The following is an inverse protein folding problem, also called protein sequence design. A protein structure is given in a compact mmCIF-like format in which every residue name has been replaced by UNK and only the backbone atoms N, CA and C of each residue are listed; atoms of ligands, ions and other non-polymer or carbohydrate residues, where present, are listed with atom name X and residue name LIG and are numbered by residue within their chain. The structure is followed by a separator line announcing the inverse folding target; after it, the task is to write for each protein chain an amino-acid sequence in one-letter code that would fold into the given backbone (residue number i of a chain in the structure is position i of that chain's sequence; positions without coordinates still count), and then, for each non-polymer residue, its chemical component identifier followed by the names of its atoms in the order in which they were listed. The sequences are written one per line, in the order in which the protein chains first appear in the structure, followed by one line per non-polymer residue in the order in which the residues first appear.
data_IF_454052356347
#
_entry.id   IF_454052356347
#
_cell.length_a   1.000
_cell.length_b   1.000
_cell.length_c   1.000
_cell.angle_alpha   90.00
_cell.angle_beta   90.00
_cell.angle_gamma   90.00
#
_symmetry.space_group_name_H-M   'P 1'
#
loop_
_entity.id
_entity.type
_entity.pdbx_description
1 polymer ?
#
# COMPACT_ATOMS: atom_id res chain seq x y z
N UNK A 1 37.61 -41.83 -46.96
CA UNK A 1 38.50 -41.74 -45.81
C UNK A 1 38.67 -40.59 -44.91
N UNK A 2 37.90 -40.26 -43.85
CA UNK A 2 37.78 -39.29 -42.73
C UNK A 2 36.14 -38.93 -42.94
N UNK A 3 34.90 -38.81 -41.77
CA UNK A 3 35.03 -38.88 -40.42
C UNK A 3 35.15 -37.12 -40.06
N UNK A 4 33.71 -36.63 -39.81
CA UNK A 4 33.76 -35.83 -39.16
C UNK A 4 32.42 -35.73 -38.92
N UNK A 5 31.36 -36.22 -38.13
CA UNK A 5 30.17 -35.87 -37.43
C UNK A 5 29.47 -34.78 -37.56
N UNK A 6 28.72 -34.24 -38.31
CA UNK A 6 27.67 -33.08 -38.44
C UNK A 6 26.28 -33.39 -38.11
N UNK A 7 26.05 -33.36 -36.71
CA UNK A 7 24.97 -33.38 -35.75
C UNK A 7 24.34 -32.04 -35.80
N UNK A 8 22.88 -31.93 -36.73
CA UNK A 8 22.60 -30.61 -36.95
C UNK A 8 21.58 -30.45 -36.27
N UNK A 9 22.06 -29.22 -35.38
CA UNK A 9 21.07 -28.96 -34.41
C UNK A 9 19.52 -28.01 -34.52
N UNK A 10 18.73 -29.10 -34.74
CA UNK A 10 17.37 -28.73 -34.72
C UNK A 10 16.93 -27.32 -33.52
N UNK A 11 15.82 -27.14 -33.97
CA UNK A 11 15.18 -25.91 -32.95
C UNK A 11 14.64 -26.96 -32.01
N UNK A 12 14.81 -27.92 -31.31
CA UNK A 12 14.22 -28.86 -30.53
C UNK A 12 14.54 -28.67 -29.10
N UNK A 13 15.70 -28.36 -28.48
CA UNK A 13 16.25 -28.69 -27.09
C UNK A 13 17.19 -27.59 -26.62
N UNK A 14 16.39 -26.78 -25.97
CA UNK A 14 16.65 -25.98 -24.58
C UNK A 14 15.35 -26.63 -23.41
N UNK A 15 15.84 -27.71 -22.96
CA UNK A 15 15.09 -28.14 -21.73
C UNK A 15 15.78 -28.17 -20.93
N UNK A 16 16.68 -27.55 -19.74
CA UNK A 16 17.10 -27.69 -19.07
C UNK A 16 16.79 -26.36 -18.21
N UNK A 17 15.95 -26.02 -17.18
CA UNK A 17 15.38 -24.94 -16.41
C UNK A 17 14.63 -25.48 -15.83
N UNK A 18 14.37 -26.62 -15.00
CA UNK A 18 12.87 -27.51 -13.70
C UNK A 18 14.42 -26.90 -12.98
N UNK A 19 13.70 -26.51 -11.52
CA UNK A 19 12.00 -26.44 -11.45
C UNK A 19 12.22 -25.11 -10.31
N UNK A 20 11.44 -24.66 -10.64
CA UNK A 20 10.57 -23.56 -9.20
C UNK A 20 8.95 -23.93 -9.12
N UNK A 21 8.38 -24.44 -8.19
CA UNK A 21 6.90 -24.98 -8.42
C UNK A 21 6.19 -23.80 -8.39
N UNK A 22 5.56 -23.63 -10.04
CA UNK A 22 4.79 -22.70 -9.78
C UNK A 22 3.55 -22.43 -9.48
N UNK A 23 3.06 -22.12 -7.70
CA UNK A 23 1.76 -22.20 -7.55
C UNK A 23 0.94 -20.86 -7.78
N UNK A 24 0.78 -21.33 -9.65
CA UNK A 24 -0.24 -20.37 -10.20
C UNK A 24 -1.65 -21.18 -9.53
N UNK A 25 -2.23 -20.99 -8.70
CA UNK A 25 -3.42 -21.13 -8.38
C UNK A 25 -4.30 -19.51 -8.71
N UNK A 26 -3.49 -18.44 -9.27
CA UNK A 26 -4.62 -17.38 -9.58
C UNK A 26 -4.79 -17.65 -11.56
N UNK A 27 -6.27 -18.02 -11.52
CA UNK A 27 -6.72 -18.17 -12.77
C UNK A 27 -6.80 -16.41 -13.87
N UNK A 28 -6.01 -16.30 -14.88
CA UNK A 28 -6.39 -15.57 -15.84
C UNK A 28 -7.91 -15.06 -15.70
N UNK A 29 -7.80 -14.21 -14.48
CA UNK A 29 -9.66 -13.52 -14.39
C UNK A 29 -9.39 -11.93 -14.09
N UNK A 30 -8.38 -11.33 -14.25
CA UNK A 30 -8.56 -10.23 -14.35
C UNK A 30 -9.25 -9.70 -15.53
N UNK A 31 -10.77 -9.19 -15.05
CA UNK A 31 -10.98 -7.78 -15.66
C UNK A 31 -12.53 -7.48 -15.33
N UNK A 32 -13.27 -8.45 -14.87
CA UNK A 32 -15.07 -8.25 -15.28
C UNK A 32 -15.76 -8.45 -13.80
N UNK A 33 -15.28 -9.10 -12.62
CA UNK A 33 -15.87 -8.84 -11.41
C UNK A 33 -15.36 -8.70 -10.06
N UNK A 34 -15.19 -7.31 -10.00
CA UNK A 34 -14.73 -6.47 -8.66
C UNK A 34 -15.76 -5.33 -8.08
N UNK A 35 -16.98 -5.86 -8.61
CA UNK A 35 -17.92 -4.28 -8.62
C UNK A 35 -18.95 -5.14 -7.72
N UNK A 36 -18.83 -5.16 -6.78
CA UNK A 36 -20.11 -4.56 -5.29
C UNK A 36 -19.83 -4.28 -4.12
N UNK A 37 -18.94 -4.90 -3.48
CA UNK A 37 -18.93 -4.33 -2.17
C UNK A 37 -17.24 -4.81 -1.60
N UNK A 38 -16.50 -3.71 -2.27
CA UNK A 38 -14.80 -3.88 -0.95
C UNK A 38 -15.24 -3.65 0.58
N UNK A 39 -14.93 -4.70 1.27
CA UNK A 39 -14.30 -4.08 2.99
C UNK A 39 -13.24 -2.60 2.44
N UNK A 40 -13.23 -1.94 3.27
CA UNK A 40 -12.11 -1.15 3.90
C UNK A 40 -10.56 -1.54 3.43
N UNK A 41 -10.57 -2.77 4.13
CA UNK A 41 -9.08 -3.07 4.36
C UNK A 41 -9.47 -4.04 3.10
N UNK A 42 -9.91 -4.59 2.31
CA UNK A 42 -9.48 -4.73 0.67
C UNK A 42 -9.51 -3.72 -0.35
N UNK A 43 -10.10 -2.07 -0.11
CA UNK A 43 -9.97 -1.30 -0.87
C UNK A 43 -8.46 -0.93 -0.48
N UNK A 44 -8.20 -0.97 0.60
CA UNK A 44 -7.13 -0.23 1.11
C UNK A 44 -5.57 -1.09 0.27
N UNK A 45 -5.71 -2.51 0.88
CA UNK A 45 -4.99 -3.61 0.61
C UNK A 45 -4.17 -3.57 -0.98
N UNK A 46 -5.71 -3.86 -1.75
CA UNK A 46 -5.82 -3.89 -3.12
C UNK A 46 -5.18 -2.41 -3.87
N UNK A 47 -5.02 -0.98 -3.61
CA UNK A 47 -3.96 0.07 -3.73
C UNK A 47 -2.63 -0.47 -3.47
N UNK A 48 -2.43 -0.83 -2.46
CA UNK A 48 -1.37 -0.92 -2.12
C UNK A 48 -0.59 -2.49 -3.11
N UNK A 49 -1.08 -3.04 -3.79
CA UNK A 49 -0.40 -4.08 -4.50
C UNK A 49 -0.50 -3.61 -5.94
N UNK A 50 -1.55 -2.65 -5.99
CA UNK A 50 -1.08 -2.07 -7.56
C UNK A 50 0.28 -0.93 -7.37
N UNK A 51 0.07 -0.28 -6.45
CA UNK A 51 1.14 0.38 -6.14
C UNK A 51 2.55 -0.71 -6.01
N UNK A 52 2.59 -1.63 -5.95
CA UNK A 52 3.92 -2.28 -6.10
C UNK A 52 4.73 -2.60 -4.68
N UNK A 53 3.87 -2.34 -3.12
CA UNK A 53 4.45 -2.31 -2.57
C UNK A 53 5.47 -3.47 -1.60
N UNK A 54 6.40 -3.39 -1.33
CA UNK A 54 7.05 -4.65 -0.62
C UNK A 54 6.08 -5.49 -0.03
N UNK A 55 6.28 -7.23 0.31
CA UNK A 55 5.54 -7.56 1.34
C UNK A 55 5.38 -7.10 2.63
N UNK A 56 6.23 -6.58 3.26
CA UNK A 56 6.77 -6.11 4.27
C UNK A 56 5.75 -4.93 4.74
N UNK A 57 5.50 -4.31 3.65
CA UNK A 57 4.64 -3.25 4.08
C UNK A 57 3.05 -3.87 3.19
N UNK A 58 2.77 -4.40 2.59
CA UNK A 58 1.04 -5.23 2.38
C UNK A 58 0.99 -5.58 3.74
N UNK A 59 1.54 -6.35 4.27
CA UNK A 59 1.20 -7.09 5.69
C UNK A 59 0.42 -5.82 6.65
N UNK A 60 1.06 -4.36 6.75
CA UNK A 60 0.42 -3.09 6.87
C UNK A 60 -0.57 -2.55 6.35
N UNK A 61 -1.02 -2.94 5.04
CA UNK A 61 -1.84 -2.26 4.44
C UNK A 61 -3.74 -2.67 4.62
N UNK A 62 -3.42 -2.37 6.37
CA UNK A 62 -5.13 -2.80 6.59
C UNK A 62 -5.08 -1.85 7.59
N UNK A 63 -6.11 -1.28 8.08
CA UNK A 63 -6.83 -0.35 9.30
C UNK A 63 -6.58 -0.86 10.75
N UNK A 64 -6.38 -1.72 10.78
CA UNK A 64 -5.96 -3.10 12.06
C UNK A 64 -4.72 -3.03 12.06
N UNK A 65 -3.59 -3.24 11.49
CA UNK A 65 -1.99 -3.46 11.74
C UNK A 65 -1.42 -2.00 10.77
N UNK A 66 -2.17 -1.27 10.45
CA UNK A 66 -1.55 0.13 10.27
C UNK A 66 -1.69 0.83 11.34
N UNK A 67 -0.94 0.94 12.09
CA UNK A 67 -0.92 1.62 14.06
C UNK A 67 0.31 2.30 13.66
N UNK A 68 0.26 3.36 14.70
CA UNK A 68 1.53 4.20 15.55
C UNK A 68 2.53 3.32 15.63
N UNK A 69 2.12 2.34 16.38
CA UNK A 69 3.30 1.93 16.80
C UNK A 69 4.37 1.01 15.34
N UNK A 70 3.45 0.42 14.32
CA UNK A 70 4.23 0.38 13.10
C UNK A 70 4.75 1.50 12.05
N UNK A 71 3.90 2.58 12.44
CA UNK A 71 4.96 4.24 11.81
C UNK A 71 5.95 4.58 12.69
N UNK A 72 6.21 3.96 14.28
CA UNK A 72 7.21 4.76 14.51
C UNK A 72 8.13 3.69 14.19
N UNK A 73 7.87 2.67 14.10
CA UNK A 73 9.11 1.68 14.36
C UNK A 73 9.77 1.50 12.52
N UNK A 74 8.61 1.64 11.58
CA UNK A 74 9.22 2.52 10.16
C UNK A 74 10.23 3.42 10.07
N UNK A 75 9.62 4.78 11.10
CA UNK A 75 10.39 6.23 11.22
C UNK A 75 11.84 5.80 11.54
N UNK A 76 12.02 4.85 12.90
CA UNK A 76 13.24 4.47 13.72
C UNK A 76 13.79 3.70 13.16
N UNK A 77 13.22 3.09 11.35
CA UNK A 77 13.90 1.92 10.65
C UNK A 77 14.54 0.71 11.30
N UNK A 78 13.21 0.15 12.42
CA UNK A 78 13.20 -0.54 13.07
C UNK A 78 12.43 -1.94 12.05
N UNK A 79 11.81 -0.98 11.43
CA UNK A 79 10.58 -2.07 10.40
C UNK A 79 11.11 -2.37 9.20
N UNK A 80 10.78 -3.57 8.38
CA UNK A 80 11.57 -3.89 7.19
C UNK A 80 10.79 -3.30 6.26
N UNK A 81 9.43 -2.68 6.10
CA UNK A 81 9.17 -1.64 5.57
C UNK A 81 10.28 -0.41 5.61
N UNK A 82 10.18 0.40 4.79
CA UNK A 82 10.78 1.46 5.00
C UNK A 82 9.49 2.66 4.67
N UNK A 83 10.43 3.52 5.70
CA UNK A 83 9.55 5.04 5.57
C UNK A 83 8.78 5.71 4.36
N UNK A 84 9.85 5.42 3.29
CA UNK A 84 9.04 5.82 2.13
C UNK A 84 8.13 5.22 1.64
N UNK A 85 7.41 3.94 1.87
CA UNK A 85 6.43 3.36 1.28
C UNK A 85 5.36 4.08 2.14
N UNK A 86 5.27 4.79 3.56
CA UNK A 86 4.50 4.96 4.35
C UNK A 86 3.86 5.90 2.67
N UNK A 87 4.26 6.36 2.35
CA UNK A 87 3.75 7.67 1.65
C UNK A 87 2.48 7.06 0.65
N UNK A 88 3.29 5.76 -0.10
CA UNK A 88 1.71 5.03 -0.76
C UNK A 88 0.98 4.58 -0.18
N UNK A 89 1.47 4.27 1.09
CA UNK A 89 0.44 3.35 1.90
C UNK A 89 -0.77 4.31 2.32
N UNK A 90 -0.45 5.58 3.12
CA UNK A 90 -0.92 6.38 3.32
C UNK A 90 -2.03 7.04 2.10
N UNK A 91 -1.36 7.49 1.17
CA UNK A 91 -2.46 7.80 -0.12
C UNK A 91 -3.56 6.06 -0.84
N UNK A 92 -3.34 5.30 -0.32
CA UNK A 92 -3.92 4.08 -0.06
C UNK A 92 -5.01 4.23 0.72
N UNK A 93 -4.89 4.33 1.89
CA UNK A 93 -5.48 4.40 2.98
C UNK A 93 -6.90 5.75 3.03
N UNK A 94 -6.42 6.34 2.66
CA UNK A 94 -7.08 7.23 2.34
C UNK A 94 -7.57 7.54 0.75
N UNK A 95 -7.19 6.54 0.04
CA UNK A 95 -7.75 6.53 -1.32
C UNK A 95 -7.54 7.67 -2.11
N UNK A 96 -6.63 8.52 -2.25
CA UNK A 96 -5.88 9.38 -2.74
C UNK A 96 -6.74 11.18 -2.89
N UNK A 97 -7.91 11.27 -1.44
CA UNK A 97 -8.58 12.08 -1.14
C UNK A 97 -8.38 12.62 -0.18
N UNK A 98 -9.12 14.14 0.11
CA UNK A 98 -8.87 14.95 0.47
C UNK A 98 -9.49 15.08 2.26
N UNK A 99 -9.24 14.61 3.32
CA UNK A 99 -9.76 14.27 4.26
C UNK A 99 -9.62 14.85 5.24
N UNK A 100 -9.04 16.37 5.40
CA UNK A 100 -8.42 17.81 6.63
C UNK A 100 -10.02 18.15 7.58
N UNK A 101 -10.77 17.98 6.77
CA UNK A 101 -12.24 18.53 7.30
C UNK A 101 -12.29 17.55 8.19
N UNK A 102 -12.84 16.46 8.03
CA UNK A 102 -12.55 15.17 8.77
C UNK A 102 -11.70 15.30 9.82
N UNK A 103 -10.34 15.56 9.26
CA UNK A 103 -9.50 15.38 10.62
C UNK A 103 -9.13 16.48 11.25
N UNK A 104 -9.51 17.58 11.07
CA UNK A 104 -10.02 18.83 11.62
C UNK A 104 -10.86 18.51 12.97
N UNK A 105 -12.13 17.76 12.34
CA UNK A 105 -13.27 17.82 13.38
C UNK A 105 -13.11 16.44 13.85
N UNK A 106 -12.16 15.48 13.64
CA UNK A 106 -11.41 14.61 14.99
C UNK A 106 -10.42 15.00 15.18
N UNK A 107 -10.10 16.28 15.79
CA UNK A 107 -8.65 16.40 16.50
C UNK A 107 -7.50 15.98 15.91
N UNK A 108 -7.01 16.02 14.64
CA UNK A 108 -5.76 15.78 14.42
C UNK A 108 -4.84 16.84 14.54
N UNK A 109 -5.65 17.72 14.69
CA UNK A 109 -4.38 19.20 15.13
C UNK A 109 -4.30 19.32 16.45
N UNK A 110 -5.01 18.61 17.55
CA UNK A 110 -4.94 18.44 18.76
C UNK A 110 -3.62 17.67 19.54
N UNK A 111 -2.22 18.92 18.73
CA UNK A 111 -1.17 17.92 18.97
C UNK A 111 -0.26 19.69 19.06
N UNK A 112 1.34 19.13 19.45
CA UNK A 112 2.00 20.03 19.65
C UNK A 112 2.48 20.73 17.80
N UNK A 113 2.48 20.23 16.92
CA UNK A 113 2.50 19.91 15.30
C UNK A 113 1.32 21.14 14.87
N UNK A 114 -0.37 20.82 15.40
CA UNK A 114 -0.74 21.52 15.31
C UNK A 114 -1.49 21.51 13.39
N UNK A 115 -1.89 22.18 12.60
CA UNK A 115 -1.89 22.20 11.88
C UNK A 115 -1.05 20.87 10.62
N UNK A 116 0.49 21.02 10.85
CA UNK A 116 1.25 20.26 10.16
C UNK A 116 1.04 18.80 10.07
N UNK A 117 -0.15 18.74 10.95
CA UNK A 117 -0.93 17.00 11.01
C UNK A 117 -1.63 16.49 9.54
N UNK A 118 -2.51 17.36 9.10
CA UNK A 118 -2.94 18.05 8.49
C UNK A 118 -2.85 17.10 6.96
N UNK A 119 -1.21 17.64 6.79
CA UNK A 119 -0.36 16.76 5.28
C UNK A 119 -0.92 15.44 5.28
N UNK A 120 -1.22 14.77 6.79
CA UNK A 120 -1.30 13.13 6.85
C UNK A 120 -2.89 13.03 5.74
N UNK A 121 -3.78 13.84 6.37
CA UNK A 121 -4.63 13.67 5.83
C UNK A 121 -5.24 14.18 4.16
N UNK A 122 -4.59 14.71 3.49
CA UNK A 122 -4.93 15.35 2.07
C UNK A 122 -3.97 14.36 1.55
N UNK A 123 -4.32 13.66 0.83
CA UNK A 123 -3.37 12.78 0.08
C UNK A 123 -4.03 12.35 -1.71
N UNK A 124 -3.93 13.51 -2.12
CA UNK A 124 -4.14 13.58 -3.10
C UNK A 124 -2.99 13.71 -4.07
N UNK A 125 -3.19 13.36 -5.27
CA UNK A 125 -1.57 12.94 -6.33
C UNK A 125 -0.96 14.61 -6.20
N UNK A 126 0.54 14.06 -6.46
CA UNK A 126 1.25 15.58 -6.47
C UNK A 126 1.63 16.23 -5.16
N UNK A 127 0.95 16.21 -3.80
CA UNK A 127 1.71 16.66 -2.59
C UNK A 127 3.18 15.45 -1.90
N UNK A 128 3.72 16.14 -2.23
CA UNK A 128 4.85 15.64 -1.60
C UNK A 128 5.67 16.31 -0.40
N UNK A 129 6.07 15.78 0.75
CA UNK A 129 5.96 16.42 2.01
C UNK A 129 7.14 15.07 2.50
N UNK A 130 8.54 15.66 2.82
CA UNK A 130 9.64 15.57 3.74
C UNK A 130 9.35 15.28 4.74
N UNK A 131 8.90 13.88 5.46
CA UNK A 131 8.44 13.66 6.58
C UNK A 131 10.14 13.91 7.42
N UNK A 132 10.26 14.36 8.54
CA UNK A 132 11.41 14.99 9.64
C UNK A 132 10.76 14.55 10.97
N UNK A 133 11.38 14.96 12.20
CA UNK A 133 10.87 14.65 13.50
C UNK A 133 9.85 15.42 13.74
N UNK A 134 9.52 16.33 12.92
CA UNK A 134 8.58 17.41 14.03
C UNK A 134 7.05 16.64 13.33
N UNK A 135 6.94 15.54 12.24
CA UNK A 135 5.81 15.33 12.28
C UNK A 135 5.43 13.94 13.73
N UNK A 136 6.07 13.77 14.16
CA UNK A 136 6.21 12.29 14.80
C UNK A 136 5.04 12.68 16.06
N UNK A 137 4.54 14.12 16.63
CA UNK A 137 3.59 14.53 17.20
C UNK A 137 2.25 13.96 16.68
N UNK A 138 2.49 14.10 15.25
CA UNK A 138 1.01 14.04 14.66
C UNK A 138 0.51 11.96 14.67
N UNK A 139 1.75 11.52 15.09
CA UNK A 139 1.56 10.01 14.99
C UNK A 139 0.15 9.54 16.36
N UNK A 140 0.34 10.59 17.04
CA UNK A 140 -0.58 10.75 18.47
C UNK A 140 -1.99 10.47 17.68
N UNK A 141 -2.47 11.22 16.96
CA UNK A 141 -3.57 11.28 15.97
C UNK A 141 -3.68 10.14 15.32
N UNK A 142 -3.05 9.47 15.10
CA UNK A 142 -3.02 8.38 13.90
C UNK A 142 -4.31 7.74 13.87
N UNK A 143 -4.46 7.19 15.00
CA UNK A 143 -6.15 6.27 14.92
C UNK A 143 -7.65 7.81 14.50
N UNK A 144 -7.41 8.56 14.74
CA UNK A 144 -8.40 9.49 14.39
C UNK A 144 -8.27 9.75 12.79
N UNK A 145 -6.96 9.93 12.04
CA UNK A 145 -6.89 9.89 10.57
C UNK A 145 -8.00 8.61 9.82
N UNK A 146 -7.26 7.69 10.78
CA UNK A 146 -7.13 6.34 9.72
C UNK A 146 -9.01 6.17 10.04
N UNK A 147 -10.14 6.77 10.83
CA UNK A 147 -11.11 6.46 11.44
C UNK A 147 -11.61 7.37 10.20
N UNK A 148 -11.37 8.66 9.71
CA UNK A 148 -11.35 9.16 8.72
C UNK A 148 -11.82 8.90 7.51
N UNK A 149 -11.02 8.09 7.25
CA UNK A 149 -10.44 6.83 5.96
C UNK A 149 -11.25 5.88 5.86
N UNK A 150 -11.80 5.39 6.55
CA UNK A 150 -12.50 3.94 6.56
C UNK A 150 -14.01 4.55 6.93
N UNK A 151 -14.38 5.72 7.14
CA UNK A 151 -16.00 6.27 7.34
C UNK A 151 -15.91 6.43 5.45
N UNK A 152 -14.88 7.08 5.18
CA UNK A 152 -15.02 7.40 3.74
C UNK A 152 -15.33 6.49 2.78
N UNK A 153 -14.26 5.63 2.90
CA UNK A 153 -14.72 4.42 1.78
C UNK A 153 -16.49 3.40 2.33
N UNK A 154 -16.58 3.73 3.39
CA UNK A 154 -17.73 2.87 3.52
C UNK A 154 -18.88 3.46 2.88
N UNK A 155 -18.63 5.09 3.28
CA UNK A 155 -19.89 5.72 3.07
C UNK A 155 -19.95 6.09 1.11
N UNK A 156 -18.49 6.18 0.67
CA UNK A 156 -18.43 5.86 -0.77
C UNK A 156 -19.15 4.63 -1.66
N UNK A 157 -18.77 3.32 -0.86
CA UNK A 157 -19.44 1.99 -1.21
C UNK A 157 -20.80 2.14 -0.85
N UNK A 158 -21.55 2.45 0.08
CA UNK A 158 -23.22 2.63 0.42
C UNK A 158 -23.74 3.70 -1.01
N UNK A 159 -22.48 4.70 -1.42
CA UNK A 159 -23.42 5.18 -2.46
C UNK A 159 -23.17 4.83 -4.17
N UNK A 160 -22.67 3.82 -4.19
CA UNK A 160 -22.77 3.02 -5.13
C UNK A 160 -23.47 1.95 -5.54
#
# INVERSE_FOLDING_TARGET
MQLIHSITFTRSDISIFHQMPTKSIYPAYCHVFHSYFQSPNEAFLSCCMDRQLPDACLQKCNFHSYTKQALTAMFFKQDTCPLEAMREMQYCAAQGRDHRECCIRNGVTNTIAGDKCLVFCDQRPGIVTQLDITYLACFDRFENMKTCFWDDIERTQRRK
#
